data_IF_859849061427
#
_entry.id   IF_859849061427
#
_cell.length_a   1.000
_cell.length_b   1.000
_cell.length_c   1.000
_cell.angle_alpha   90.00
_cell.angle_beta   90.00
_cell.angle_gamma   90.00
#
_symmetry.space_group_name_H-M   'P 1'
#
loop_
_entity.id
_entity.type
_entity.pdbx_description
1 polymer ?
#
# COMPACT_ATOMS: atom_id res chain seq x y z
N UNK A 1 2.99 -17.25 3.79
CA UNK A 1 3.24 -16.09 3.57
C UNK A 1 3.08 -14.94 4.04
N UNK A 2 3.48 -14.18 4.87
CA UNK A 2 2.65 -13.10 5.37
C UNK A 2 3.94 -11.82 5.03
N UNK A 3 2.92 -11.29 4.17
CA UNK A 3 3.76 -10.00 3.46
C UNK A 3 2.97 -8.70 4.23
N UNK A 4 3.55 -7.91 5.12
CA UNK A 4 3.28 -6.14 5.42
C UNK A 4 3.52 -5.27 3.83
N UNK A 5 2.85 -4.70 3.59
CA UNK A 5 2.50 -3.63 2.92
C UNK A 5 2.20 -2.23 4.04
N UNK A 6 3.43 -1.72 3.26
CA UNK A 6 3.45 -0.15 4.32
C UNK A 6 2.80 0.79 3.29
N UNK A 7 2.04 1.91 3.23
CA UNK A 7 1.93 3.06 2.07
C UNK A 7 2.16 3.96 3.35
N UNK A 8 4.19 3.99 3.13
CA UNK A 8 4.77 5.45 3.84
C UNK A 8 4.42 6.90 3.62
N UNK A 9 4.01 7.26 4.74
CA UNK A 9 3.13 8.77 4.64
C UNK A 9 3.28 9.54 6.09
N UNK A 10 4.60 8.97 7.11
CA UNK A 10 4.91 9.17 8.41
C UNK A 10 3.50 8.50 9.00
N UNK A 11 2.85 9.79 9.96
CA UNK A 11 1.76 9.27 10.81
C UNK A 11 0.56 9.00 10.00
N UNK A 12 0.82 9.18 8.83
CA UNK A 12 -0.57 9.05 8.21
C UNK A 12 -0.16 7.67 6.86
N UNK A 13 0.43 7.08 7.45
CA UNK A 13 1.02 5.29 7.14
C UNK A 13 -0.10 4.59 7.21
N UNK A 14 -0.73 3.97 5.67
CA UNK A 14 -1.33 2.87 5.82
C UNK A 14 -1.16 1.19 5.70
N UNK A 15 -1.28 0.35 7.19
CA UNK A 15 -0.55 -0.77 6.45
C UNK A 15 -1.27 -2.02 5.75
N UNK A 16 -1.06 -2.81 5.50
CA UNK A 16 -1.92 -3.95 4.56
C UNK A 16 -0.68 -5.85 5.08
N UNK A 17 -1.79 -5.77 5.70
CA UNK A 17 -1.42 -6.95 6.21
C UNK A 17 -1.84 -8.41 5.24
N UNK A 18 -0.91 -8.61 4.28
CA UNK A 18 -1.20 -9.49 2.81
C UNK A 18 -1.16 -11.66 3.48
N UNK A 19 -1.87 -12.19 3.71
CA UNK A 19 -1.43 -14.14 3.83
C UNK A 19 -1.56 -14.69 2.71
N UNK A 20 -0.77 -14.79 1.81
CA UNK A 20 -0.92 -16.20 1.17
C UNK A 20 -0.19 -17.19 1.14
N UNK A 21 -1.58 -18.30 2.15
CA UNK A 21 -1.48 -20.09 2.42
C UNK A 21 -2.10 -20.58 1.19
N UNK A 22 -2.00 -21.59 1.06
CA UNK A 22 -2.32 -23.34 0.44
C UNK A 22 -4.26 -23.17 0.11
N UNK A 23 -4.40 -22.58 1.52
CA UNK A 23 -5.88 -22.34 1.45
C UNK A 23 -6.79 -20.99 1.41
N UNK A 24 -6.06 -20.23 0.38
CA UNK A 24 -6.55 -19.05 0.33
C UNK A 24 -4.98 -17.92 0.42
N UNK A 25 -5.76 -16.20 -0.12
CA UNK A 25 -5.68 -15.15 0.27
C UNK A 25 -6.10 -14.00 1.58
N UNK A 26 -5.99 -14.04 2.02
CA UNK A 26 -6.46 -12.75 3.01
C UNK A 26 -5.60 -11.75 3.29
N UNK A 27 -6.31 -10.54 3.73
CA UNK A 27 -5.78 -8.86 3.44
C UNK A 27 -6.56 -8.33 4.88
N UNK A 28 -5.35 -8.16 5.49
CA UNK A 28 -5.72 -7.46 6.45
C UNK A 28 -5.88 -6.03 6.36
N UNK A 29 -6.41 -5.20 6.30
CA UNK A 29 -5.84 -3.01 6.38
C UNK A 29 -6.36 -2.46 8.28
N UNK A 30 -4.97 -2.49 8.02
CA UNK A 30 -4.85 -1.22 9.68
C UNK A 30 -5.07 0.11 8.69
N UNK A 31 -5.44 1.31 9.48
CA UNK A 31 -5.31 2.51 9.24
C UNK A 31 -4.31 3.07 10.28
N UNK A 32 -4.02 4.31 10.28
CA UNK A 32 -2.87 4.98 11.23
C UNK A 32 -3.34 4.96 12.38
N UNK A 33 -5.34 6.12 12.66
CA UNK A 33 -5.92 5.86 13.44
C UNK A 33 -6.55 4.50 13.88
N UNK A 34 -6.16 3.43 13.67
CA UNK A 34 -6.54 2.00 14.42
C UNK A 34 -5.48 2.25 15.49
N UNK A 35 -6.61 1.75 16.69
CA UNK A 35 -5.85 1.84 18.17
C UNK A 35 -5.49 0.24 18.00
N UNK A 36 -3.91 0.38 18.80
CA UNK A 36 -3.30 -1.01 18.78
C UNK A 36 -2.92 -0.97 19.97
N UNK A 37 -3.28 -1.85 20.93
CA UNK A 37 -2.77 -1.75 22.85
C UNK A 37 -2.90 -0.61 23.28
N UNK A 38 -3.50 -0.02 23.03
CA UNK A 38 -4.42 1.90 22.85
C UNK A 38 -3.41 2.94 22.14
N UNK A 39 -2.72 2.32 21.20
CA UNK A 39 -1.98 3.82 20.63
C UNK A 39 -2.20 3.65 19.16
N UNK A 40 -2.97 4.70 18.58
CA UNK A 40 -2.56 4.93 17.28
C UNK A 40 -1.44 4.19 16.36
N UNK A 41 -1.71 3.68 15.21
CA UNK A 41 -1.02 2.77 14.71
C UNK A 41 0.16 3.47 14.26
N UNK A 42 -0.19 4.49 13.16
CA UNK A 42 0.22 5.73 12.66
C UNK A 42 1.38 6.36 13.67
N UNK A 43 0.80 6.45 14.36
CA UNK A 43 2.26 7.27 15.53
C UNK A 43 2.83 6.50 16.01
N UNK A 44 2.02 5.32 16.83
CA UNK A 44 3.34 3.99 17.18
C UNK A 44 4.32 4.06 16.33
N UNK A 45 4.19 4.01 14.28
CA UNK A 45 5.01 3.65 13.67
C UNK A 45 6.42 4.78 13.63
N UNK A 46 5.80 5.60 13.92
CA UNK A 46 6.99 6.57 13.60
C UNK A 46 8.28 6.53 14.76
N UNK A 47 7.95 6.02 15.97
CA UNK A 47 9.22 5.57 16.61
C UNK A 47 10.07 4.38 16.46
N UNK A 48 9.91 3.83 15.30
CA UNK A 48 10.16 3.15 14.62
C UNK A 48 10.98 3.37 13.08
N UNK A 49 10.59 4.59 13.05
CA UNK A 49 10.98 5.18 11.28
C UNK A 49 12.58 4.71 10.68
N UNK A 50 13.07 4.33 11.79
CA UNK A 50 14.50 3.75 11.12
C UNK A 50 15.06 2.48 11.21
N UNK A 51 14.36 1.61 11.66
CA UNK A 51 13.80 0.19 11.58
C UNK A 51 12.60 -0.35 11.35
N UNK A 52 11.58 -0.73 9.97
CA UNK A 52 10.51 -0.80 9.44
C UNK A 52 10.49 -2.68 10.34
N UNK A 53 11.60 -3.13 10.56
CA UNK A 53 11.54 -4.85 11.22
C UNK A 53 11.58 -4.48 12.23
N UNK A 54 11.57 -3.62 13.30
CA UNK A 54 11.23 -3.54 14.59
C UNK A 54 9.71 -3.56 14.38
N UNK A 55 9.16 -2.29 13.69
CA UNK A 55 7.70 -2.47 13.98
C UNK A 55 6.82 -3.18 13.84
N UNK A 56 7.88 -4.08 12.21
CA UNK A 56 7.05 -5.47 12.27
C UNK A 56 6.62 -6.72 13.02
N UNK A 57 7.46 -6.89 14.23
CA UNK A 57 7.58 -7.51 14.86
C UNK A 57 6.93 -7.19 16.41
N UNK A 58 7.19 -5.85 16.80
CA UNK A 58 5.77 -5.51 17.44
C UNK A 58 4.56 -5.38 17.09
N UNK A 59 4.23 -5.16 15.86
CA UNK A 59 2.81 -5.52 15.23
C UNK A 59 2.78 -6.91 14.92
N UNK A 60 3.26 -7.74 15.02
CA UNK A 60 3.37 -9.10 14.71
C UNK A 60 2.59 -10.03 15.82
N UNK A 61 3.47 -9.28 17.14
CA UNK A 61 3.04 -9.56 18.30
C UNK A 61 1.75 -8.89 19.34
N UNK A 62 1.66 -7.71 18.37
CA UNK A 62 0.41 -6.78 19.26
C UNK A 62 -1.04 -7.09 18.81
N UNK A 63 -0.85 -8.35 17.19
CA UNK A 63 -2.02 -8.54 16.91
C UNK A 63 -2.38 -9.81 16.94
N UNK A 64 -1.06 -10.98 17.00
CA UNK A 64 -1.18 -12.17 17.29
C UNK A 64 -1.21 -12.80 15.41
N UNK A 65 -0.48 -12.27 14.84
CA UNK A 65 0.02 -12.61 13.20
C UNK A 65 1.08 -12.76 13.13
N UNK A 66 1.56 -13.43 11.88
CA UNK A 66 2.97 -13.88 11.72
C UNK A 66 2.97 -12.61 10.44
N UNK A 67 4.78 -12.42 10.43
CA UNK A 67 4.48 -11.28 9.59
C UNK A 67 5.74 -11.60 9.18
N UNK A 68 6.58 -12.34 7.69
CA UNK A 68 7.22 -13.18 7.43
C UNK A 68 8.31 -11.70 6.76
N UNK A 69 7.85 -10.83 6.15
CA UNK A 69 8.52 -10.16 5.21
C UNK A 69 8.05 -8.56 5.17
N UNK A 70 8.39 -7.41 5.10
CA UNK A 70 7.93 -6.09 4.89
C UNK A 70 7.96 -5.42 3.50
N UNK A 71 7.01 -4.21 3.11
CA UNK A 71 7.81 -3.82 1.82
C UNK A 71 6.80 -2.57 1.97
N UNK A 72 8.38 -1.58 2.51
CA UNK A 72 7.83 0.00 2.50
C UNK A 72 7.80 0.86 1.35
N UNK A 73 6.81 1.15 0.73
CA UNK A 73 5.78 2.08 -0.28
C UNK A 73 5.96 3.40 -0.08
N UNK A 74 7.32 4.28 -0.44
CA UNK A 74 6.28 5.41 -0.33
C UNK A 74 5.81 6.55 -1.48
N UNK A 75 5.33 7.57 -1.42
CA UNK A 75 4.55 7.99 -2.28
C UNK A 75 5.57 8.23 -3.59
N UNK A 76 6.65 8.54 -3.33
CA UNK A 76 7.75 8.68 -4.30
C UNK A 76 8.36 7.42 -4.99
N UNK A 77 8.38 6.30 -4.20
CA UNK A 77 8.89 5.07 -5.00
C UNK A 77 7.71 4.86 -5.95
N UNK A 78 6.30 5.07 -5.47
CA UNK A 78 5.05 4.49 -6.29
C UNK A 78 5.40 5.65 -7.45
N UNK A 79 5.47 6.64 -7.64
CA UNK A 79 5.44 7.76 -8.57
C UNK A 79 6.76 7.27 -9.69
N UNK A 80 8.09 6.55 -8.98
CA UNK A 80 9.17 6.84 -9.96
C UNK A 80 8.47 5.27 -10.95
N UNK A 81 8.70 4.39 -9.50
CA UNK A 81 7.70 3.08 -10.30
C UNK A 81 6.41 3.07 -11.61
N UNK A 82 5.68 3.82 -11.22
CA UNK A 82 4.14 3.86 -12.27
C UNK A 82 4.27 4.93 -13.37
N UNK A 83 5.50 5.87 -13.18
CA UNK A 83 5.49 7.40 -14.45
C UNK A 83 6.82 7.12 -14.97
N UNK A 84 7.19 6.44 -14.27
CA UNK A 84 8.72 5.81 -14.54
C UNK A 84 8.42 6.28 -16.73
N UNK A 85 7.90 5.64 -17.38
CA UNK A 85 7.55 5.95 -19.01
C UNK A 85 6.48 6.52 -19.08
N UNK A 86 5.45 7.43 -17.97
CA UNK A 86 4.13 8.05 -18.46
C UNK A 86 3.92 8.85 -17.49
N UNK A 87 3.33 10.14 -18.29
CA UNK A 87 3.02 11.53 -17.64
C UNK A 87 1.85 11.33 -16.69
N UNK A 88 0.77 10.10 -16.85
CA UNK A 88 -0.19 10.26 -16.58
C UNK A 88 -1.01 8.30 -16.32
N UNK A 89 -1.20 8.27 -15.18
CA UNK A 89 -1.70 6.68 -14.93
C UNK A 89 -3.41 6.90 -14.72
N UNK A 90 -4.02 5.52 -15.48
CA UNK A 90 -5.59 5.80 -15.75
C UNK A 90 -5.41 4.76 -14.00
N UNK A 91 -6.60 5.66 -13.30
CA UNK A 91 -7.32 4.55 -12.44
C UNK A 91 -9.12 4.93 -12.39
N UNK A 92 -9.49 3.47 -11.47
CA UNK A 92 -10.88 3.58 -11.42
C UNK A 92 -11.20 4.06 -9.94
N UNK A 93 -11.65 5.32 -9.99
CA UNK A 93 -11.91 5.91 -8.44
C UNK A 93 -13.80 5.29 -8.39
N UNK A 94 -13.44 3.94 -7.00
CA UNK A 94 -15.07 3.47 -6.35
C UNK A 94 -15.89 4.30 -6.47
N UNK A 95 -15.68 5.10 -5.63
CA UNK A 95 -16.95 6.43 -4.94
C UNK A 95 -16.05 7.95 -5.42
N UNK A 96 -17.12 8.66 -5.63
CA UNK A 96 -16.64 10.28 -5.69
C UNK A 96 -16.40 10.69 -4.60
N UNK A 97 -15.56 11.16 -4.05
CA UNK A 97 -14.60 11.98 -2.57
C UNK A 97 -13.88 13.50 -3.33
N UNK A 98 -13.81 13.87 -2.15
CA UNK A 98 -12.86 15.61 -2.13
C UNK A 98 -11.70 14.81 -1.50
N UNK A 99 -10.18 15.60 -1.80
CA UNK A 99 -9.39 15.67 -1.19
C UNK A 99 -9.27 16.75 -1.05
N UNK A 100 -9.22 17.01 0.71
CA UNK A 100 -8.67 18.21 1.27
C UNK A 100 -7.31 18.38 1.86
N UNK A 101 -6.40 19.00 1.61
CA UNK A 101 -5.07 18.80 1.55
C UNK A 101 -4.88 19.20 3.09
N UNK A 102 -4.85 18.24 3.91
CA UNK A 102 -3.78 18.37 5.50
C UNK A 102 -2.75 19.15 5.66
N UNK A 103 -2.95 20.06 6.54
CA UNK A 103 -2.10 20.58 7.16
C UNK A 103 -1.16 19.52 8.29
N UNK A 104 0.21 18.84 6.94
CA UNK A 104 0.65 17.90 7.59
C UNK A 104 2.54 18.61 6.93
N UNK A 105 3.28 18.53 7.97
CA UNK A 105 4.62 19.47 7.84
C UNK A 105 5.79 18.43 7.50
N UNK A 106 5.51 17.51 6.69
CA UNK A 106 5.96 16.31 5.76
C UNK A 106 5.98 16.18 4.48
N UNK A 107 6.18 17.20 3.80
CA UNK A 107 7.18 16.74 2.17
C UNK A 107 6.88 17.76 1.56
N UNK A 108 8.71 18.37 1.65
CA UNK A 108 9.23 19.42 1.31
C UNK A 108 8.59 20.04 -0.48
N UNK A 109 8.81 19.02 -1.27
CA UNK A 109 8.63 18.69 -2.86
C UNK A 109 7.16 19.45 -3.47
N UNK A 110 6.43 19.27 -2.59
CA UNK A 110 4.90 19.51 -3.30
C UNK A 110 3.98 20.33 -2.18
N UNK A 111 4.19 21.19 -2.06
CA UNK A 111 3.21 22.37 -1.40
C UNK A 111 1.38 21.57 -1.53
N UNK A 112 0.87 20.24 -0.47
CA UNK A 112 -0.54 20.16 -0.90
C UNK A 112 -0.58 20.75 0.40
N UNK A 113 -0.50 21.72 1.29
CA UNK A 113 -1.45 22.73 2.12
C UNK A 113 -1.99 23.14 1.26
N UNK A 114 -3.63 23.13 1.69
CA UNK A 114 -4.77 24.08 1.17
C UNK A 114 -5.27 23.66 -0.32
N UNK A 115 -4.88 22.81 -0.71
CA UNK A 115 -5.47 22.23 -2.09
C UNK A 115 -6.81 21.28 -1.69
N UNK A 116 -7.81 21.70 -2.55
CA UNK A 116 -8.80 20.95 -2.83
C UNK A 116 -9.01 20.15 -4.06
N UNK A 117 -9.30 18.77 -3.62
CA UNK A 117 -9.27 18.25 -5.80
C UNK A 117 -10.61 17.58 -5.40
N UNK A 118 -11.95 17.38 -6.25
CA UNK A 118 -12.60 16.68 -6.40
C UNK A 118 -12.29 15.46 -7.65
N UNK A 119 -12.44 14.31 -6.82
CA UNK A 119 -12.56 12.83 -8.03
C UNK A 119 -13.61 12.16 -7.68
N UNK A 120 -14.10 12.43 -9.10
CA UNK A 120 -15.11 11.60 -9.51
C UNK A 120 -15.31 10.53 -9.49
N UNK A 121 -16.62 9.47 -9.07
CA UNK A 121 -16.54 8.31 -9.86
C UNK A 121 -16.39 7.54 -10.67
N UNK A 122 -15.64 6.60 -11.28
CA UNK A 122 -15.60 5.92 -12.36
C UNK A 122 -13.86 6.04 -12.82
N UNK A 123 -13.69 6.24 -14.52
CA UNK A 123 -12.23 6.29 -14.37
C UNK A 123 -11.77 7.57 -14.72
N UNK A 124 -10.43 7.35 -14.59
CA UNK A 124 -9.63 8.89 -14.72
C UNK A 124 -8.55 8.88 -14.74
N UNK A 125 -7.70 9.93 -15.61
CA UNK A 125 -5.98 10.06 -16.26
C UNK A 125 -5.86 11.11 -15.00
N UNK A 126 -4.64 10.65 -13.99
CA UNK A 126 -3.94 11.38 -12.34
C UNK A 126 -2.10 11.21 -13.15
N UNK A 127 -2.29 12.46 -13.37
CA UNK A 127 -0.93 12.95 -13.51
C UNK A 127 -0.27 12.46 -11.80
N UNK A 128 1.19 12.62 -11.62
CA UNK A 128 1.54 12.74 -10.62
C UNK A 128 1.38 13.49 -9.76
N UNK A 129 1.20 14.00 -9.48
CA UNK A 129 0.48 15.36 -8.23
C UNK A 129 -0.91 15.07 -7.54
N UNK A 130 -2.32 14.68 -8.71
CA UNK A 130 -2.99 14.22 -8.30
C UNK A 130 -2.89 13.00 -8.06
N UNK A 131 -2.23 11.64 -8.50
CA UNK A 131 -1.74 10.42 -8.00
C UNK A 131 -1.23 10.21 -6.54
N UNK A 132 -0.96 11.87 -5.83
CA UNK A 132 -0.32 11.50 -4.74
C UNK A 132 -1.62 11.72 -3.77
N UNK A 133 -2.32 12.91 -4.48
CA UNK A 133 -3.56 13.10 -3.54
C UNK A 133 -4.80 12.48 -3.23
N UNK A 134 -4.78 11.60 -4.46
CA UNK A 134 -5.67 10.21 -4.67
C UNK A 134 -5.54 9.22 -3.88
N UNK A 135 -4.29 9.27 -3.73
CA UNK A 135 -3.78 8.21 -2.68
C UNK A 135 -3.51 8.36 -1.18
N UNK A 136 -3.60 9.64 -0.75
CA UNK A 136 -3.18 10.24 0.30
C UNK A 136 -4.17 9.45 1.23
N UNK A 137 -4.05 9.15 2.77
CA UNK A 137 -4.64 8.76 3.54
C UNK A 137 -5.83 10.21 4.29
N UNK A 138 -7.37 9.93 4.21
CA UNK A 138 -8.14 10.76 4.68
C UNK A 138 -9.01 9.92 5.67
N UNK A 139 -9.24 10.23 6.60
CA UNK A 139 -10.68 9.77 7.71
C UNK A 139 -11.68 9.76 6.97
N UNK A 140 -11.82 8.44 7.02
CA UNK A 140 -13.64 8.00 6.45
C UNK A 140 -14.38 7.85 6.97
N UNK A 141 -15.31 8.03 6.60
CA UNK A 141 -16.86 7.61 7.76
C UNK A 141 -16.37 6.75 7.96
N UNK A 142 -17.43 6.21 9.28
CA UNK A 142 -16.82 4.72 10.20
C UNK A 142 -17.72 3.95 9.19
N UNK A 143 -17.52 2.85 8.93
CA UNK A 143 -17.81 1.63 7.82
C UNK A 143 -17.47 1.68 6.58
N UNK A 144 -16.61 3.33 5.88
CA UNK A 144 -16.48 3.81 4.98
C UNK A 144 -14.79 2.80 4.27
N UNK A 145 -14.56 2.46 4.07
CA UNK A 145 -13.12 2.04 3.02
C UNK A 145 -13.06 3.10 1.72
N UNK A 146 -12.82 4.16 1.57
CA UNK A 146 -12.99 4.77 0.74
C UNK A 146 -11.33 4.83 0.35
N UNK A 147 -10.05 5.30 1.15
CA UNK A 147 -8.76 5.39 0.99
C UNK A 147 -8.74 4.21 0.97
N UNK A 148 -9.03 3.08 2.02
CA UNK A 148 -8.52 1.73 1.33
C UNK A 148 -8.58 1.03 0.30
N UNK A 149 -9.84 1.36 -0.63
CA UNK A 149 -10.08 0.92 -1.82
C UNK A 149 -9.34 1.84 -2.88
N UNK A 150 -8.96 2.94 -2.64
CA UNK A 150 -7.92 3.89 -3.79
C UNK A 150 -6.55 3.13 -3.42
N UNK A 151 -6.42 2.94 -2.45
CA UNK A 151 -4.67 2.62 -2.46
C UNK A 151 -4.79 0.91 -2.63
N UNK A 152 -5.57 0.54 -2.42
CA UNK A 152 -5.55 -0.96 -3.11
C UNK A 152 -5.71 -1.34 -4.61
N UNK A 153 -6.23 -0.14 -5.55
CA UNK A 153 -6.40 -0.42 -6.89
C UNK A 153 -5.32 -0.21 -7.27
N UNK A 154 -4.38 0.84 -6.65
CA UNK A 154 -2.72 1.25 -6.62
C UNK A 154 -2.02 0.48 -6.31
N UNK A 155 -2.13 -0.46 -5.67
CA UNK A 155 -1.00 -1.66 -5.03
C UNK A 155 -1.79 -2.58 -6.25
N UNK A 156 -2.84 -2.83 -6.62
CA UNK A 156 -2.98 -3.79 -7.76
C UNK A 156 -2.56 -3.09 -9.54
N UNK A 157 -2.11 -1.76 -9.46
CA UNK A 157 -1.67 -1.34 -10.54
C UNK A 157 -0.39 -2.18 -10.92
N UNK A 158 0.12 -2.06 -9.81
CA UNK A 158 1.79 -2.26 -9.88
C UNK A 158 1.79 -3.65 -9.55
N UNK A 159 1.02 -4.45 -9.17
CA UNK A 159 1.31 -5.89 -9.33
C UNK A 159 0.94 -6.28 -10.82
N UNK A 160 -0.02 -5.87 -11.60
CA UNK A 160 -0.22 -5.91 -13.11
C UNK A 160 1.05 -5.47 -13.66
N UNK A 161 1.68 -4.58 -13.24
CA UNK A 161 3.03 -3.78 -13.94
C UNK A 161 4.07 -5.15 -13.72
N UNK A 162 4.64 -5.58 -12.41
CA UNK A 162 5.10 -6.57 -12.23
C UNK A 162 4.47 -8.07 -13.17
N UNK A 163 3.34 -8.02 -13.25
CA UNK A 163 3.43 -9.32 -13.52
C UNK A 163 2.90 -9.65 -15.23
N UNK A 164 3.20 -8.34 -15.98
CA UNK A 164 2.62 -7.80 -17.26
C UNK A 164 3.25 -8.81 -18.66
N UNK A 165 4.61 -9.59 -17.80
CA UNK A 165 4.94 -10.71 -19.33
C UNK A 165 4.86 -12.06 -18.25
N UNK A 166 4.66 -13.27 -19.46
CA UNK A 166 4.61 -14.79 -19.10
C UNK A 166 5.90 -14.78 -18.41
N UNK A 167 7.29 -14.21 -19.44
CA UNK A 167 8.52 -14.53 -19.57
C UNK A 167 9.75 -13.91 -18.27
N UNK A 168 10.04 -15.51 -17.38
CA UNK A 168 10.44 -15.15 -16.17
C UNK A 168 11.36 -14.23 -15.95
N UNK A 169 12.52 -14.15 -17.33
CA UNK A 169 13.72 -12.93 -17.55
C UNK A 169 12.92 -11.60 -16.98
N UNK A 170 11.77 -11.65 -17.60
CA UNK A 170 11.57 -9.98 -18.09
C UNK A 170 10.89 -9.76 -16.78
N UNK A 171 9.84 -10.75 -15.51
CA UNK A 171 9.29 -11.06 -14.29
C UNK A 171 10.60 -10.19 -13.57
N UNK A 172 11.46 -10.87 -13.82
CA UNK A 172 12.56 -11.06 -12.53
C UNK A 172 13.17 -9.59 -12.77
N UNK A 173 13.81 -9.04 -14.32
CA UNK A 173 14.07 -7.69 -14.34
C UNK A 173 12.73 -6.84 -13.47
N UNK A 174 11.44 -6.72 -13.81
CA UNK A 174 10.70 -5.94 -13.08
C UNK A 174 10.77 -5.87 -11.67
N UNK A 175 10.79 -7.52 -10.72
CA UNK A 175 11.11 -7.28 -9.49
C UNK A 175 12.55 -6.78 -9.24
N UNK A 176 13.64 -7.25 -10.15
CA UNK A 176 14.61 -6.36 -9.96
C UNK A 176 14.56 -4.86 -9.73
N UNK A 177 14.17 -4.28 -10.59
CA UNK A 177 13.97 -3.32 -10.62
C UNK A 177 12.84 -2.04 -9.53
N UNK A 178 11.90 -2.97 -8.96
CA UNK A 178 10.86 -2.75 -7.76
C UNK A 178 11.35 -2.84 -6.58
N UNK A 179 12.48 -3.83 -6.66
CA UNK A 179 13.30 -4.07 -5.08
C UNK A 179 14.26 -2.81 -4.54
N UNK A 180 14.94 -1.86 -5.85
CA UNK A 180 15.82 -1.10 -5.93
C UNK A 180 14.79 0.49 -5.29
N UNK A 181 13.90 0.48 -5.74
CA UNK A 181 12.62 1.51 -5.49
C UNK A 181 12.22 1.58 -3.88
N UNK A 182 12.15 0.93 -3.59
CA UNK A 182 11.51 0.21 -2.20
C UNK A 182 12.21 -0.13 -1.00
N UNK A 183 12.06 0.41 0.02
CA UNK A 183 12.55 -0.56 1.81
C UNK A 183 11.55 -1.65 2.04
N UNK A 184 12.60 -2.90 1.85
CA UNK A 184 12.05 -4.22 1.86
C UNK A 184 13.25 -5.43 2.14
N UNK A 185 13.03 -6.28 3.68
CA UNK A 185 13.80 -7.46 3.11
C UNK A 185 13.04 -8.83 2.43
N UNK A 186 12.33 -8.94 1.68
CA UNK A 186 11.88 -9.50 0.69
C UNK A 186 13.07 -9.54 -0.22
N UNK A 187 14.08 -10.81 -0.91
CA UNK A 187 14.97 -11.64 -1.55
C UNK A 187 14.14 -11.18 -2.76
N UNK A 188 14.99 -11.48 -4.19
CA UNK A 188 14.36 -11.72 -4.89
C UNK A 188 13.83 -13.03 -5.29
N UNK A 189 14.17 -14.35 -4.61
CA UNK A 189 13.50 -15.54 -4.16
C UNK A 189 12.09 -15.17 -4.15
N UNK A 190 12.06 -14.52 -3.07
CA UNK A 190 10.66 -14.26 -2.22
C UNK A 190 9.81 -13.65 -2.69
N UNK A 191 10.29 -12.70 -4.06
CA UNK A 191 9.36 -12.05 -4.78
C UNK A 191 8.77 -12.90 -6.36
N UNK A 192 9.44 -13.73 -6.37
CA UNK A 192 9.33 -14.74 -7.25
C UNK A 192 8.54 -16.04 -7.06
N UNK A 193 8.70 -16.51 -5.64
CA UNK A 193 7.73 -17.10 -4.91
C UNK A 193 6.16 -16.19 -4.69
N UNK A 194 5.99 -15.38 -4.63
CA UNK A 194 4.63 -14.37 -4.26
C UNK A 194 4.01 -14.27 -5.79
N UNK A 195 5.03 -14.45 -6.78
CA UNK A 195 4.65 -14.18 -8.27
C UNK A 195 3.50 -15.82 -8.61
N UNK A 196 4.36 -16.45 -7.98
CA UNK A 196 4.11 -17.86 -8.66
C UNK A 196 2.97 -18.26 -7.64
N UNK A 197 3.04 -18.43 -6.79
CA UNK A 197 1.33 -18.26 -5.70
C UNK A 197 0.55 -17.43 -6.57
N UNK A 198 0.52 -16.47 -6.80
CA UNK A 198 -0.45 -15.30 -7.10
C UNK A 198 -1.10 -15.38 -8.32
N UNK A 199 -0.07 -16.56 -9.10
CA UNK A 199 -0.41 -17.04 -10.40
C UNK A 199 -1.60 -18.38 -9.98
N UNK A 200 -0.82 -19.67 -9.01
CA UNK A 200 -1.24 -20.46 -9.13
C UNK A 200 -3.03 -20.03 -8.31
N UNK A 201 -3.01 -19.29 -7.65
CA UNK A 201 -4.05 -18.80 -7.17
C UNK A 201 -5.03 -17.67 -8.07
N UNK A 202 -5.22 -17.59 -8.97
CA UNK A 202 -5.38 -16.86 -10.53
C UNK A 202 -6.76 -17.12 -9.96
N UNK A 203 -7.61 -16.02 -10.14
CA UNK A 203 -8.59 -16.27 -9.65
C UNK A 203 -10.03 -16.04 -8.53
N UNK A 204 -8.78 -16.83 -7.53
CA UNK A 204 -9.65 -16.44 -6.57
C UNK A 204 -9.73 -15.33 -5.95
N UNK A 205 -10.22 -14.82 -5.12
CA UNK A 205 -10.75 -13.67 -4.09
C UNK A 205 -10.14 -13.50 -3.05
N UNK A 206 -9.77 -12.71 -2.95
CA UNK A 206 -9.04 -12.24 -1.75
C UNK A 206 -9.71 -11.68 -0.22
N UNK A 207 -9.83 -12.83 1.03
CA UNK A 207 -10.64 -11.94 1.94
C UNK A 207 -10.14 -11.17 2.65
N UNK A 208 -11.13 -10.13 3.09
CA UNK A 208 -10.69 -9.02 3.82
C UNK A 208 -11.21 -9.37 5.27
N UNK A 209 -9.85 -9.23 6.25
CA UNK A 209 -10.51 -9.34 7.41
C UNK A 209 -10.62 -8.14 7.73
N UNK A 210 -10.93 -7.87 9.11
CA UNK A 210 -11.39 -6.54 9.88
C UNK A 210 -10.55 -6.81 11.28
N UNK A 211 -10.00 -5.52 12.19
CA UNK A 211 -9.06 -5.95 13.19
C UNK A 211 -10.43 -5.81 13.93
N UNK A 212 -10.86 -5.98 14.89
CA UNK A 212 -11.69 -5.33 15.91
C UNK A 212 -10.97 -5.94 17.34
N UNK A 213 -11.10 -4.67 17.76
CA UNK A 213 -10.19 -4.17 19.09
C UNK A 213 -10.72 -5.37 20.01
N UNK A 214 -10.57 -6.06 20.68
CA UNK A 214 -10.78 -6.64 21.87
C UNK A 214 -9.55 -6.22 22.96
#
# INVERSE_FOLDING_TARGET
>A
MHVLFILGAGKDSCFYLLSLEKKGKTLLRLGPDQLVKGQELGLRYLDFSEDAAVFCHWLAEALNVAIDHYVLLTQASLREFLFAQKETIEVRNPKAFTYHGQVSGADEKHNFQNCEEAFPKGPQSLDSAAFSRFIAYQEDAPGVFGVFARQEHVLRLIKEALLTSANPVTITKHFRHFIRLVTTDLSLTDCLRLAGKYQETKGERIRRLSWDNE
#
